data_IF_433985641587
#
_entry.id   IF_433985641587
#
_cell.length_a   1.000
_cell.length_b   1.000
_cell.length_c   1.000
_cell.angle_alpha   90.00
_cell.angle_beta   90.00
_cell.angle_gamma   90.00
#
_symmetry.space_group_name_H-M   'P 1'
#
loop_
_entity.id
_entity.type
_entity.pdbx_description
1 polymer ?
#
# COMPACT_ATOMS: atom_id res chain seq x y z
N UNK A 1 5.00 19.47 7.05
CA UNK A 1 6.38 19.08 6.35
C UNK A 1 4.78 18.86 5.26
N UNK A 2 5.79 18.49 3.80
CA UNK A 2 5.17 19.20 3.05
C UNK A 2 4.60 17.47 2.57
N UNK A 3 5.06 16.12 3.17
CA UNK A 3 4.58 14.67 3.06
C UNK A 3 4.91 14.18 4.12
N UNK A 4 4.08 12.92 3.97
CA UNK A 4 4.47 11.94 5.46
C UNK A 4 5.39 11.53 5.84
N UNK A 5 6.57 11.11 4.87
CA UNK A 5 7.90 11.16 5.95
C UNK A 5 8.18 12.38 6.66
N UNK A 6 8.13 13.71 6.16
CA UNK A 6 8.64 14.85 6.86
C UNK A 6 8.30 15.11 8.10
N UNK A 7 6.60 14.49 8.63
CA UNK A 7 5.80 14.26 9.78
C UNK A 7 6.44 13.17 10.85
N UNK A 8 6.68 11.95 10.14
CA UNK A 8 7.24 10.26 10.52
C UNK A 8 8.80 11.22 11.34
N UNK A 9 9.47 11.84 10.28
CA UNK A 9 11.05 11.95 11.08
C UNK A 9 11.12 13.18 12.25
N UNK A 10 10.04 13.98 11.99
CA UNK A 10 9.54 14.95 13.05
C UNK A 10 8.66 14.67 14.10
N UNK A 11 7.86 13.57 14.36
CA UNK A 11 7.86 12.26 15.15
C UNK A 11 8.67 11.91 15.66
N UNK A 12 9.58 11.28 15.26
CA UNK A 12 10.57 10.63 15.92
C UNK A 12 11.34 11.39 16.73
N UNK A 13 11.81 12.57 16.10
CA UNK A 13 13.04 13.87 16.37
C UNK A 13 12.19 13.94 18.18
N UNK A 14 11.11 14.66 17.82
CA UNK A 14 9.81 15.05 19.21
C UNK A 14 9.72 13.59 20.32
N UNK A 15 9.71 12.80 19.72
CA UNK A 15 9.62 11.21 20.63
C UNK A 15 10.88 11.53 21.17
N UNK A 16 12.13 11.51 20.78
CA UNK A 16 13.68 11.38 21.12
C UNK A 16 13.99 12.06 22.45
N UNK A 17 13.18 13.76 21.86
CA UNK A 17 13.58 14.47 23.10
C UNK A 17 12.55 14.70 24.36
N UNK A 18 11.40 14.38 24.06
CA UNK A 18 10.46 14.09 25.11
C UNK A 18 10.47 12.94 25.67
N UNK A 19 10.95 12.29 25.88
CA UNK A 19 11.26 10.65 26.02
C UNK A 19 9.88 9.63 26.14
N UNK A 20 9.47 9.83 24.82
CA UNK A 20 7.74 9.48 24.22
C UNK A 20 8.58 8.33 23.26
N UNK A 21 7.43 7.56 23.43
CA UNK A 21 8.14 6.37 22.68
C UNK A 21 7.31 6.61 20.96
N UNK A 22 8.36 6.51 20.13
CA UNK A 22 7.82 6.51 18.54
C UNK A 22 7.18 5.26 18.06
N UNK A 23 6.03 4.61 17.33
CA UNK A 23 5.51 3.87 17.03
C UNK A 23 5.64 3.75 15.26
N UNK A 24 6.45 2.99 14.79
CA UNK A 24 6.55 3.91 13.12
C UNK A 24 5.31 3.15 12.83
N UNK A 25 4.81 3.38 11.37
CA UNK A 25 3.52 2.97 10.96
C UNK A 25 3.70 1.79 10.18
N UNK A 26 5.12 1.31 9.76
CA UNK A 26 5.61 0.25 8.63
C UNK A 26 6.69 -0.44 9.44
N UNK A 27 7.69 0.36 9.93
CA UNK A 27 8.88 -0.26 10.51
C UNK A 27 8.95 -0.26 11.90
N UNK A 28 7.87 -1.41 11.96
CA UNK A 28 8.14 -2.28 13.73
C UNK A 28 7.14 -3.28 13.81
N UNK A 29 7.84 -4.77 13.88
CA UNK A 29 7.54 -5.84 13.53
C UNK A 29 5.98 -5.94 14.19
N UNK A 30 5.61 -5.39 15.67
CA UNK A 30 3.90 -5.54 16.22
C UNK A 30 3.56 -4.80 15.38
N UNK A 31 3.93 -3.56 14.83
CA UNK A 31 3.01 -2.73 13.92
C UNK A 31 2.66 -4.38 12.41
N UNK A 32 3.94 -4.33 12.15
CA UNK A 32 3.93 -5.55 10.49
C UNK A 32 2.63 -6.53 10.70
N UNK A 33 3.01 -7.10 12.61
CA UNK A 33 2.02 -8.44 12.81
C UNK A 33 0.50 -8.24 12.58
N UNK A 34 0.05 -6.97 13.40
CA UNK A 34 -0.82 -6.24 13.37
C UNK A 34 -1.72 -6.00 12.16
N UNK A 35 -0.80 -5.48 10.97
CA UNK A 35 -1.56 -5.34 9.88
C UNK A 35 -1.78 -7.15 9.10
N UNK A 36 -1.19 -7.99 9.67
CA UNK A 36 -1.43 -9.35 9.43
C UNK A 36 -2.71 -10.09 9.67
N UNK A 37 -3.27 -9.09 10.56
CA UNK A 37 -4.69 -9.45 11.05
C UNK A 37 -5.32 -9.18 9.76
N UNK A 38 -5.46 -8.27 8.44
CA UNK A 38 -6.56 -8.01 7.26
C UNK A 38 -6.06 -9.12 6.81
N UNK A 39 -5.12 -9.82 6.38
CA UNK A 39 -4.58 -11.24 5.81
C UNK A 39 -5.18 -12.52 6.34
N UNK A 40 -5.22 -12.70 7.80
CA UNK A 40 -5.60 -13.74 8.61
C UNK A 40 -7.53 -13.40 8.26
N UNK A 41 -7.85 -12.16 8.51
CA UNK A 41 -9.40 -12.23 8.03
C UNK A 41 -9.97 -12.46 6.59
N UNK A 42 -9.21 -12.07 5.72
CA UNK A 42 -9.35 -12.69 4.53
C UNK A 42 -9.77 -13.74 3.92
N UNK A 43 -8.11 -15.22 4.23
CA UNK A 43 -8.18 -16.36 5.11
C UNK A 43 -9.18 -16.80 5.17
N UNK A 44 -9.97 -16.44 6.37
CA UNK A 44 -10.89 -16.88 6.48
C UNK A 44 -12.39 -16.49 5.75
N UNK A 45 -12.41 -16.02 5.60
CA UNK A 45 -13.32 -14.97 4.51
C UNK A 45 -13.57 -16.02 2.84
N UNK A 46 -12.05 -15.94 2.74
CA UNK A 46 -12.28 -16.70 1.09
C UNK A 46 -10.51 -17.69 1.12
N UNK A 47 -11.00 -18.54 1.50
CA UNK A 47 -10.16 -20.15 1.83
C UNK A 47 -9.43 -20.02 0.60
N UNK A 48 -10.05 -20.40 -0.15
CA UNK A 48 -9.22 -20.99 -1.81
C UNK A 48 -8.73 -19.34 -2.97
N UNK A 49 -8.31 -18.17 -2.01
CA UNK A 49 -7.94 -16.98 -2.72
C UNK A 49 -6.94 -17.74 -3.51
N UNK A 50 -6.79 -16.89 -4.77
CA UNK A 50 -5.75 -16.78 -5.74
C UNK A 50 -4.94 -15.94 -5.80
N UNK A 51 -5.42 -14.47 -5.14
CA UNK A 51 -4.30 -13.24 -5.30
C UNK A 51 -5.16 -11.94 -4.36
N UNK A 52 -4.02 -11.14 -4.01
CA UNK A 52 -4.57 -10.02 -2.86
C UNK A 52 -3.56 -9.23 -3.76
N UNK A 53 -4.01 -8.03 -4.04
CA UNK A 53 -3.62 -6.98 -4.69
C UNK A 53 -3.85 -5.97 -3.17
N UNK A 54 -2.97 -4.88 -3.00
CA UNK A 54 -2.85 -4.02 -1.41
C UNK A 54 -2.01 -2.82 -1.72
N UNK A 55 -2.09 -1.69 -1.05
CA UNK A 55 -1.58 -0.56 -1.19
C UNK A 55 -0.21 -0.82 -0.81
N UNK A 56 0.49 0.01 -1.24
CA UNK A 56 1.95 -0.33 -0.79
C UNK A 56 2.98 1.46 -0.94
N UNK A 57 2.98 1.92 0.56
CA UNK A 57 3.76 2.64 0.75
C UNK A 57 4.61 2.16 1.35
N UNK A 58 5.17 2.26 2.93
CA UNK A 58 5.93 2.08 3.59
C UNK A 58 6.29 0.53 3.75
N UNK A 59 5.37 -0.75 3.35
CA UNK A 59 5.24 -1.70 2.86
C UNK A 59 4.63 -2.36 4.28
N UNK A 60 4.04 -1.96 5.64
CA UNK A 60 3.64 -2.44 6.09
C UNK A 60 2.31 -3.24 6.34
N UNK A 61 1.17 -2.49 5.92
CA UNK A 61 -0.04 -3.15 5.63
C UNK A 61 0.02 -4.70 4.45
N UNK A 62 0.76 -4.15 3.25
CA UNK A 62 1.29 -5.21 2.17
C UNK A 62 1.97 -6.84 2.98
N UNK A 63 3.10 -6.52 3.52
CA UNK A 63 4.06 -7.25 4.04
C UNK A 63 3.46 -8.28 5.30
N UNK A 64 2.44 -7.47 6.28
CA UNK A 64 1.87 -8.14 7.13
C UNK A 64 0.61 -9.12 6.54
N UNK A 65 -0.15 -8.61 5.68
CA UNK A 65 -1.04 -9.22 4.78
C UNK A 65 -0.62 -10.05 4.22
N UNK A 66 0.25 -9.84 3.40
CA UNK A 66 0.58 -11.09 2.38
C UNK A 66 1.56 -12.16 3.31
N UNK A 67 2.49 -11.88 4.16
CA UNK A 67 2.94 -12.80 5.39
C UNK A 67 2.22 -13.86 5.86
N UNK A 68 1.41 -13.61 6.37
CA UNK A 68 -0.23 -14.31 6.78
C UNK A 68 -0.29 -15.11 5.73
N UNK A 69 -0.86 -14.68 4.11
CA UNK A 69 -1.65 -15.40 3.54
C UNK A 69 -1.05 -16.19 2.98
N UNK A 70 0.19 -15.88 2.51
CA UNK A 70 1.62 -17.03 2.37
C UNK A 70 1.49 -18.10 3.13
N UNK A 71 1.92 -18.23 4.40
CA UNK A 71 2.20 -18.50 5.74
C UNK A 71 0.57 -20.20 5.41
N UNK A 72 -0.74 -19.38 5.34
CA UNK A 72 -1.70 -20.05 4.84
C UNK A 72 -1.87 -21.05 4.02
N UNK A 73 -1.22 -20.43 2.97
CA UNK A 73 -1.54 -20.64 1.36
C UNK A 73 -0.53 -20.29 0.64
N UNK A 74 0.45 -20.63 0.36
CA UNK A 74 2.25 -20.16 -0.43
C UNK A 74 1.68 -20.23 -1.59
N UNK A 75 0.85 -20.41 -2.49
CA UNK A 75 0.14 -20.57 -4.00
C UNK A 75 -0.32 -19.09 -4.18
N UNK A 76 -1.10 -18.29 -3.02
CA UNK A 76 -1.53 -16.85 -3.05
C UNK A 76 -0.93 -15.87 -3.49
N UNK A 77 -0.92 -15.60 -4.91
CA UNK A 77 -0.07 -13.87 -5.44
C UNK A 77 -0.46 -13.14 -4.48
N UNK A 78 0.38 -11.94 -4.11
CA UNK A 78 0.61 -10.83 -3.43
C UNK A 78 1.26 -9.60 -4.02
N UNK A 79 0.34 -8.91 -4.21
CA UNK A 79 0.38 -7.69 -5.71
C UNK A 79 0.25 -6.87 -4.36
N UNK A 80 2.00 -5.75 -4.07
CA UNK A 80 1.97 -4.14 -3.94
C UNK A 80 1.49 -3.09 -5.31
N UNK A 81 0.63 -2.12 -4.75
CA UNK A 81 0.29 -1.39 -5.18
C UNK A 81 0.85 0.17 -5.23
N UNK A 82 1.86 0.85 -6.02
CA UNK A 82 2.43 1.96 -5.70
C UNK A 82 1.80 3.05 -6.55
N UNK A 83 1.93 4.59 -6.06
CA UNK A 83 2.11 5.32 -7.48
C UNK A 83 3.34 5.41 -8.08
N UNK A 84 3.24 5.77 -9.08
CA UNK A 84 4.62 5.78 -10.24
C UNK A 84 5.31 7.12 -9.81
N UNK A 85 4.92 8.35 -9.00
CA UNK A 85 5.46 9.11 -9.13
C UNK A 85 5.79 8.88 -7.74
N UNK A 86 5.77 7.84 -6.61
CA UNK A 86 6.63 7.89 -5.49
C UNK A 86 6.57 6.33 -5.22
N UNK A 87 7.63 6.03 -6.81
CA UNK A 87 8.10 4.41 -5.89
C UNK A 87 8.98 3.83 -5.15
N UNK A 88 8.77 4.29 -4.04
CA UNK A 88 10.23 4.29 -3.42
C UNK A 88 10.23 2.50 -3.47
N UNK A 89 9.52 2.10 -2.92
CA UNK A 89 9.62 0.70 -2.53
C UNK A 89 9.46 -0.12 -3.22
N UNK A 90 9.20 -0.05 -4.97
CA UNK A 90 9.67 -0.68 -6.11
C UNK A 90 10.97 -0.92 -6.75
N UNK A 91 11.19 0.58 -6.50
CA UNK A 91 12.99 0.64 -6.96
C UNK A 91 13.48 0.10 -5.63
N UNK A 92 13.48 0.21 -4.37
CA UNK A 92 14.29 -0.49 -3.34
C UNK A 92 14.14 -2.05 -3.66
N UNK A 93 12.92 -2.84 -3.81
CA UNK A 93 13.43 -4.12 -4.68
C UNK A 93 13.98 -4.50 -5.90
N UNK A 94 13.73 -3.49 -7.02
CA UNK A 94 14.47 -3.60 -7.95
C UNK A 94 15.76 -4.16 -8.10
N UNK A 95 16.59 -2.41 -6.88
CA UNK A 95 17.87 -2.59 -6.38
C UNK A 95 18.27 -3.47 -5.40
N UNK A 96 17.81 -3.98 -4.68
CA UNK A 96 17.92 -5.00 -3.46
C UNK A 96 18.21 -4.19 -2.26
N UNK A 97 18.44 -2.75 -2.34
CA UNK A 97 18.43 -2.19 -1.22
C UNK A 97 17.51 -1.23 -0.98
N UNK A 98 17.37 -0.44 -0.11
CA UNK A 98 16.10 0.86 0.16
C UNK A 98 16.78 1.89 -0.68
N UNK A 99 16.13 3.06 -1.34
CA UNK A 99 16.94 3.87 -2.28
C UNK A 99 16.23 5.15 -1.36
N UNK A 100 16.78 6.34 -1.07
CA UNK A 100 16.74 7.59 -0.96
C UNK A 100 16.24 8.28 -2.61
N UNK A 101 15.35 8.69 -2.63
CA UNK A 101 15.07 9.47 -4.36
C UNK A 101 13.58 10.47 -3.80
N UNK A 102 13.64 11.35 -5.02
CA UNK A 102 12.96 12.63 -4.96
C UNK A 102 11.39 11.68 -5.95
N UNK A 103 10.65 12.37 -4.80
CA UNK A 103 8.99 12.00 -5.51
C UNK A 103 8.36 12.93 -6.02
N UNK A 104 7.62 12.98 -6.60
CA UNK A 104 6.42 13.80 -7.23
C UNK A 104 4.91 13.91 -6.65
N UNK A 105 4.23 14.49 -6.64
CA UNK A 105 3.12 14.56 -6.52
C UNK A 105 2.22 13.83 -6.56
N UNK A 106 1.49 13.54 -5.50
CA UNK A 106 0.22 12.37 -6.23
C UNK A 106 -1.08 12.38 -5.32
N UNK A 107 -2.23 11.57 -6.23
CA UNK A 107 -3.62 11.40 -5.74
C UNK A 107 -3.25 10.25 -4.36
N UNK A 108 -1.87 9.48 -4.25
CA UNK A 108 -2.30 8.39 -3.27
C UNK A 108 -1.25 9.03 -2.59
N UNK A 109 -1.20 9.99 -1.46
CA UNK A 109 -0.48 10.97 -1.00
C UNK A 109 0.04 9.91 0.24
N UNK A 110 -0.62 9.02 1.26
CA UNK A 110 -0.79 8.36 2.04
C UNK A 110 0.64 7.26 1.84
N UNK A 111 0.76 6.92 0.57
CA UNK A 111 1.65 6.11 0.16
C UNK A 111 2.93 6.76 -0.81
N UNK A 112 3.06 8.30 -0.78
CA UNK A 112 3.95 9.15 -1.18
C UNK A 112 5.09 9.33 -0.09
N UNK A 113 6.39 9.89 -0.77
CA UNK A 113 7.61 9.93 0.42
C UNK A 113 8.77 8.87 0.36
N UNK A 114 9.60 8.86 1.32
CA UNK A 114 10.69 8.19 1.81
C UNK A 114 10.15 7.01 2.30
N UNK A 115 11.01 6.27 2.68
CA UNK A 115 10.82 4.91 3.71
C UNK A 115 12.33 4.79 4.69
N UNK A 116 11.98 4.59 5.82
CA UNK A 116 13.35 4.45 6.60
C UNK A 116 14.49 3.67 6.23
N UNK A 117 15.96 3.68 6.19
CA UNK A 117 16.66 2.78 5.26
C UNK A 117 17.49 1.56 5.77
N UNK A 118 16.55 1.48 6.81
CA UNK A 118 16.74 0.45 7.89
C UNK A 118 15.02 -0.73 7.57
N UNK A 119 14.63 -0.01 6.90
CA UNK A 119 13.11 -0.62 7.65
C UNK A 119 13.29 -1.76 6.59
N UNK A 120 12.77 -3.03 7.92
CA UNK A 120 12.45 -4.31 7.81
C UNK A 120 11.26 -4.58 6.34
N UNK A 121 10.66 -3.57 6.22
CA UNK A 121 10.10 -3.98 4.86
C UNK A 121 10.29 -4.13 3.92
N UNK A 122 11.74 -4.14 3.99
CA UNK A 122 12.11 -4.57 2.26
C UNK A 122 12.53 -5.58 1.98
N UNK A 123 12.74 -6.64 3.10
CA UNK A 123 13.40 -7.72 3.40
C UNK A 123 11.73 -8.72 3.59
N UNK A 124 10.85 -8.24 4.14
CA UNK A 124 9.62 -8.54 4.22
C UNK A 124 8.76 -8.74 3.06
N UNK A 125 8.89 -7.44 1.89
CA UNK A 125 8.57 -7.33 0.49
C UNK A 125 9.33 -8.88 -0.34
N UNK A 126 10.82 -8.32 -0.62
CA UNK A 126 11.22 -9.47 -1.01
C UNK A 126 10.75 -11.09 -0.34
N UNK A 127 10.12 -11.26 0.59
CA UNK A 127 10.21 -12.72 0.77
C UNK A 127 8.87 -13.05 0.37
N UNK A 128 7.60 -12.26 0.61
CA UNK A 128 5.77 -12.04 0.48
C UNK A 128 5.37 -11.72 -0.47
N UNK A 129 6.14 -10.58 -1.51
CA UNK A 129 5.21 -10.33 -2.47
C UNK A 129 6.25 -10.47 -3.59
N UNK A 130 4.87 -10.81 -4.85
CA UNK A 130 5.55 -11.30 -6.02
C UNK A 130 5.92 -10.61 -7.06
N UNK A 131 4.70 -9.39 -6.67
CA UNK A 131 4.79 -7.66 -7.93
C UNK A 131 4.74 -6.53 -7.02
N UNK A 132 5.49 -5.17 -7.39
CA UNK A 132 4.69 -4.03 -7.32
C UNK A 132 4.40 -3.96 -8.64
N UNK A 133 3.11 -3.31 -8.95
CA UNK A 133 2.56 -2.78 -9.44
C UNK A 133 2.58 -0.92 -9.64
N UNK A 134 2.83 -0.62 -10.49
CA UNK A 134 3.22 1.04 -10.56
C UNK A 134 1.61 1.62 -11.30
N UNK A 135 1.33 2.51 -10.65
CA UNK A 135 -0.16 3.23 -11.08
C UNK A 135 0.26 4.62 -11.60
N UNK A 136 -0.11 5.20 -12.88
CA UNK A 136 -0.16 7.00 -13.10
C UNK A 136 -1.30 7.55 -12.04
N UNK A 137 -0.95 8.69 -12.29
CA UNK A 137 -2.17 9.52 -11.28
C UNK A 137 -3.50 9.57 -11.89
N UNK A 138 -3.83 9.01 -13.35
CA UNK A 138 -4.68 8.62 -14.11
C UNK A 138 -5.29 7.52 -13.73
N UNK A 139 -4.50 6.52 -13.58
CA UNK A 139 -5.11 5.26 -13.46
C UNK A 139 -5.63 5.49 -11.68
N UNK A 140 -5.19 6.04 -11.09
CA UNK A 140 -5.59 6.38 -9.82
C UNK A 140 -6.81 6.87 -9.34
N UNK A 141 -7.21 7.99 -10.50
CA UNK A 141 -8.38 8.93 -10.69
C UNK A 141 -9.12 7.87 -11.33
N UNK A 142 -9.15 7.12 -12.03
CA UNK A 142 -9.69 6.39 -12.64
C UNK A 142 -10.18 5.28 -11.51
N UNK A 143 -9.79 4.79 -11.03
CA UNK A 143 -9.71 3.71 -9.51
C UNK A 143 -10.60 4.67 -8.45
N UNK A 144 -10.74 5.74 -8.15
CA UNK A 144 -11.41 6.10 -6.88
C UNK A 144 -12.58 7.02 -7.90
N UNK A 145 -12.71 7.34 -9.15
CA UNK A 145 -14.30 6.99 -9.73
C UNK A 145 -14.47 6.12 -9.85
N UNK A 146 -13.91 4.80 -10.41
CA UNK A 146 -15.05 3.56 -10.22
C UNK A 146 -15.65 3.08 -8.96
N UNK A 147 -14.84 2.98 -8.28
CA UNK A 147 -14.89 2.90 -6.65
C UNK A 147 -16.25 3.47 -6.19
N UNK A 148 -16.68 5.19 -6.17
CA UNK A 148 -17.24 5.63 -6.42
C UNK A 148 -18.96 5.16 -7.40
N UNK A 149 -18.47 5.41 -8.94
CA UNK A 149 -19.83 5.19 -9.75
C UNK A 149 -20.59 3.66 -9.40
N UNK A 150 -19.50 2.79 -9.37
CA UNK A 150 -20.39 1.59 -9.14
C UNK A 150 -20.49 1.17 -7.56
N UNK A 151 -19.91 1.37 -6.31
CA UNK A 151 -20.17 0.83 -5.14
C UNK A 151 -20.58 2.12 -4.65
N UNK A 152 -20.88 3.56 -4.58
CA UNK A 152 -20.86 4.28 -3.82
C UNK A 152 -19.77 4.18 -2.39
N UNK A 153 -18.78 3.84 -2.87
CA UNK A 153 -17.28 4.15 -1.75
C UNK A 153 -16.64 5.51 -2.29
N UNK A 154 -15.99 5.98 -1.32
CA UNK A 154 -15.47 7.10 -1.20
C UNK A 154 -14.36 6.72 -0.69
N UNK A 155 -13.17 6.86 -1.38
CA UNK A 155 -11.78 6.26 -0.79
C UNK A 155 -10.82 7.74 -1.30
N UNK A 156 -10.00 7.59 -0.56
CA UNK A 156 -8.50 8.41 -0.98
C UNK A 156 -7.72 7.90 -1.94
N UNK A 157 -6.83 8.75 -2.42
CA UNK A 157 -5.86 8.41 -3.65
C UNK A 157 -5.31 6.65 -3.41
N UNK A 158 -4.48 6.55 -2.24
CA UNK A 158 -3.89 5.38 -2.00
C UNK A 158 -4.79 4.29 -1.60
N UNK A 159 -6.31 4.55 -1.03
CA UNK A 159 -7.47 3.58 -0.53
C UNK A 159 -7.88 3.05 -2.21
N UNK A 160 -7.49 3.18 -3.25
CA UNK A 160 -7.96 3.32 -4.29
C UNK A 160 -6.71 2.14 -5.36
N UNK A 161 -5.53 2.43 -5.05
CA UNK A 161 -4.39 1.41 -5.78
C UNK A 161 -4.61 -0.15 -5.93
N UNK A 162 -5.05 -0.17 -4.91
CA UNK A 162 -5.35 -1.88 -5.11
C UNK A 162 -6.12 -2.23 -6.27
N UNK A 163 -7.54 -1.77 -6.67
CA UNK A 163 -8.16 -1.77 -7.65
C UNK A 163 -7.71 -1.41 -9.15
N UNK A 164 -7.09 0.10 -8.96
CA UNK A 164 -5.80 -0.11 -10.28
C UNK A 164 -4.94 -1.12 -10.53
N UNK A 165 -4.19 -1.19 -9.38
CA UNK A 165 -3.65 -2.69 -9.34
C UNK A 165 -4.00 -4.10 -10.13
N UNK A 166 -5.21 -4.39 -9.29
CA UNK A 166 -6.20 -5.46 -10.19
C UNK A 166 -6.59 -5.17 -11.37
N UNK A 167 -6.91 -3.84 -11.70
CA UNK A 167 -7.59 -3.54 -13.46
C UNK A 167 -6.21 -3.66 -14.27
N UNK A 168 -5.37 -3.57 -14.23
CA UNK A 168 -4.22 -3.28 -14.94
C UNK A 168 -3.70 -4.62 -14.66
N UNK A 169 -3.66 -5.87 -13.92
CA UNK A 169 -3.88 -7.23 -14.34
C UNK A 169 -4.75 -7.73 -14.73
N UNK A 170 -6.10 -7.04 -14.75
CA UNK A 170 -7.39 -8.43 -15.07
C UNK A 170 -7.52 -9.35 -15.60
N UNK A 171 -6.68 -9.28 -17.03
CA UNK A 171 -6.44 -10.44 -17.96
C UNK A 171 -6.06 -11.60 -17.36
N UNK A 172 -4.39 -11.30 -16.52
CA UNK A 172 -4.38 -12.56 -16.05
C UNK A 172 -5.24 -13.03 -15.19
N UNK A 173 -6.06 -12.76 -14.01
CA UNK A 173 -7.00 -12.89 -12.85
C UNK A 173 -8.27 -13.41 -13.81
N UNK A 174 -8.63 -13.73 -14.73
CA UNK A 174 -10.01 -14.07 -15.45
C UNK A 174 -10.00 -14.95 -14.66
N UNK A 175 -11.47 -15.49 -14.01
CA UNK A 175 -11.78 -16.90 -13.13
C UNK A 175 -11.07 -17.12 -12.43
N UNK A 176 -10.31 -16.21 -11.52
CA UNK A 176 -9.57 -16.53 -10.33
C UNK A 176 -10.60 -15.73 -9.47
N UNK A 177 -9.90 -16.47 -8.42
CA UNK A 177 -10.43 -15.20 -6.79
C UNK A 177 -9.34 -14.16 -6.22
N UNK A 178 -9.77 -13.72 -6.70
CA UNK A 178 -8.62 -11.98 -6.16
C UNK A 178 -9.85 -11.08 -5.16
N UNK A 179 -8.60 -10.61 -4.03
CA UNK A 179 -8.71 -10.02 -3.47
C UNK A 179 -8.42 -8.64 -3.09
N UNK A 180 -9.25 -7.19 -3.27
CA UNK A 180 -8.71 -5.73 -3.44
C UNK A 180 -8.83 -5.20 -2.37
N UNK A 181 -7.54 -4.83 -1.69
CA UNK A 181 -7.91 -4.28 0.09
C UNK A 181 -8.17 -2.13 -0.37
N UNK A 182 -9.66 -2.10 -0.02
CA UNK A 182 -9.63 -0.76 -0.43
C UNK A 182 -9.65 0.16 0.83
N UNK A 183 -8.58 0.42 1.56
CA UNK A 183 -8.07 1.21 2.77
C UNK A 183 -8.23 2.83 2.11
N UNK A 184 -8.53 3.43 3.49
CA UNK A 184 -8.56 4.74 3.96
C UNK A 184 -9.35 5.91 2.76
N UNK A 185 -10.04 6.24 3.55
CA UNK A 185 -11.00 7.72 2.92
C UNK A 185 -11.05 8.79 3.48
N UNK A 186 -9.89 9.14 3.88
CA UNK A 186 -9.38 10.65 4.32
C UNK A 186 -9.28 11.75 3.20
N UNK A 187 -9.99 11.22 2.02
CA UNK A 187 -10.18 12.34 1.10
C UNK A 187 -10.59 14.02 0.94
N UNK A 188 -9.65 14.80 0.43
CA UNK A 188 -10.14 16.29 0.23
C UNK A 188 -11.07 16.04 -0.47
N UNK A 189 -12.39 17.12 -0.45
CA UNK A 189 -13.49 17.30 -0.55
C UNK A 189 -14.01 17.87 -2.25
N UNK A 190 -11.88 18.72 -2.13
CA UNK A 190 -12.37 19.30 -3.33
C UNK A 190 -11.17 18.72 -4.77
N UNK A 191 -10.76 18.13 -4.12
CA UNK A 191 -10.00 16.85 -4.68
C UNK A 191 -10.60 15.47 -5.25
N UNK A 192 -11.66 15.39 -4.31
CA UNK A 192 -12.63 14.59 -4.67
C UNK A 192 -13.23 14.58 -5.90
N UNK A 193 -14.64 15.54 -5.48
CA UNK A 193 -15.03 16.31 -6.66
C UNK A 193 -14.83 16.67 -7.78
N UNK A 194 -13.71 16.94 -7.79
CA UNK A 194 -12.78 17.30 -9.16
C UNK A 194 -12.87 15.52 -9.65
N UNK A 195 -12.68 14.77 -9.36
CA UNK A 195 -12.42 13.45 -9.82
C UNK A 195 -13.59 13.11 -10.56
N UNK A 196 -14.75 12.94 -9.52
CA UNK A 196 -16.03 12.61 -9.71
C UNK A 196 -16.99 13.75 -10.85
N UNK A 197 -16.60 14.88 -10.84
CA UNK A 197 -17.10 15.38 -12.15
C UNK A 197 -16.78 15.02 -13.53
#
# INVERSE_FOLDING_TARGET
GEVAWDAEKEARRVGDEEGKIYVSPYNDPIVVGGQGTCGYEISLQLPDLDAAFLACGGGGLLTGSAGWLKSHNSDVEAFGVSPANSPVMYESMRTNKMVEMDTQPTLADTCAGGIDLDSITLDLCRRYVDEIVLLTEKEIEASIRLLFEQHRLVTEGSGALSIGGLLKRKERFKGKKVVAVVCGRNVNLEVFKKIIA
#
